data_IF_214415769684
#
_entry.id   IF_214415769684
#
_cell.length_a   1.000
_cell.length_b   1.000
_cell.length_c   1.000
_cell.angle_alpha   90.00
_cell.angle_beta   90.00
_cell.angle_gamma   90.00
#
_symmetry.space_group_name_H-M   'P 1'
#
loop_
_entity.id
_entity.type
_entity.pdbx_description
1 polymer ?
#
# COMPACT_ATOMS: atom_id res chain seq x y z
N UNK A 1 -10.21 -4.01 19.27
CA UNK A 1 -9.61 -2.96 18.20
C UNK A 1 -8.73 -1.93 18.28
N UNK A 2 -9.32 -0.78 19.13
CA UNK A 2 -8.50 0.31 19.82
C UNK A 2 -7.41 0.66 19.71
N UNK A 3 -6.47 -0.48 20.76
CA UNK A 3 -5.16 -0.77 20.58
C UNK A 3 -4.41 -1.11 18.59
N UNK A 4 -5.07 -2.11 18.56
CA UNK A 4 -4.21 -2.31 17.38
C UNK A 4 -4.36 -1.30 16.25
N UNK A 5 -5.31 -0.42 15.97
CA UNK A 5 -5.68 0.98 15.23
C UNK A 5 -4.39 1.73 15.32
N UNK A 6 -4.30 1.61 16.81
CA UNK A 6 -3.05 2.36 17.48
C UNK A 6 -1.73 2.41 17.02
N UNK A 7 -1.63 0.81 17.10
CA UNK A 7 -0.18 0.19 16.50
C UNK A 7 -0.14 0.65 15.06
N UNK A 8 -0.76 0.62 14.47
CA UNK A 8 -0.57 0.48 12.86
C UNK A 8 -0.68 2.07 12.79
N UNK A 9 -1.31 2.71 13.40
CA UNK A 9 -0.97 4.22 13.54
C UNK A 9 0.35 4.60 13.91
N UNK A 10 1.06 4.61 14.60
CA UNK A 10 2.02 4.64 15.43
C UNK A 10 3.10 4.42 14.14
N UNK A 11 3.58 2.58 13.98
CA UNK A 11 4.29 1.89 13.01
C UNK A 11 3.90 2.84 11.69
N UNK A 12 2.57 3.22 10.90
CA UNK A 12 2.91 3.45 9.94
C UNK A 12 3.22 4.99 9.55
N UNK A 13 2.88 5.89 10.45
CA UNK A 13 3.63 7.38 11.15
C UNK A 13 4.86 7.45 10.99
N UNK A 14 5.82 6.53 11.77
CA UNK A 14 6.95 6.24 12.13
C UNK A 14 7.68 6.02 10.84
N UNK A 15 7.18 4.76 10.38
CA UNK A 15 7.67 4.20 8.99
C UNK A 15 7.53 4.87 7.99
N UNK A 16 6.51 5.68 7.28
CA UNK A 16 6.03 6.05 6.14
C UNK A 16 7.22 7.43 6.34
N UNK A 17 7.05 8.32 7.39
CA UNK A 17 7.84 9.71 7.69
C UNK A 17 9.71 9.03 7.61
N UNK A 18 9.57 8.44 7.90
CA UNK A 18 11.46 7.78 7.91
C UNK A 18 11.49 7.41 6.21
N UNK A 19 10.80 6.69 5.65
CA UNK A 19 11.01 6.60 4.06
C UNK A 19 10.70 8.15 3.44
N UNK A 20 9.63 9.19 3.52
CA UNK A 20 9.72 10.14 2.97
C UNK A 20 11.09 11.14 3.03
N UNK A 21 11.40 11.02 4.56
CA UNK A 21 13.13 11.66 5.26
C UNK A 21 14.18 11.22 4.14
N UNK A 22 13.77 9.45 3.92
CA UNK A 22 15.60 8.73 3.88
C UNK A 22 15.38 9.01 2.07
N UNK A 23 14.40 9.25 1.40
CA UNK A 23 14.19 9.69 -0.15
C UNK A 23 14.53 10.93 -0.46
N UNK A 24 13.77 11.84 0.41
CA UNK A 24 14.11 13.30 0.34
C UNK A 24 15.38 13.84 -0.14
N UNK A 25 16.03 12.93 1.21
CA UNK A 25 17.82 13.46 0.89
C UNK A 25 18.86 13.39 0.01
N UNK A 26 17.96 12.19 -0.83
CA UNK A 26 18.77 11.78 -2.34
C UNK A 26 17.88 12.07 -3.12
N UNK A 27 16.56 12.89 -3.50
CA UNK A 27 15.78 13.49 -4.53
C UNK A 27 16.58 13.71 -5.52
N UNK A 28 17.92 14.19 -5.50
CA UNK A 28 18.68 14.44 -7.07
C UNK A 28 19.41 13.10 -7.75
N UNK A 29 19.04 12.24 -6.86
CA UNK A 29 19.91 10.52 -7.43
C UNK A 29 18.68 9.72 -7.16
N UNK A 30 17.29 10.06 -6.75
CA UNK A 30 16.14 9.13 -6.98
C UNK A 30 16.24 8.07 -8.48
N UNK A 31 16.34 6.53 -8.17
CA UNK A 31 15.40 6.03 -8.98
C UNK A 31 14.00 6.14 -9.67
N UNK A 32 13.24 5.67 -10.83
CA UNK A 32 12.49 5.85 -10.63
C UNK A 32 11.14 5.00 -10.32
N UNK A 33 11.51 3.68 -9.38
CA UNK A 33 10.90 2.77 -8.66
C UNK A 33 11.12 3.89 -7.01
N UNK A 34 12.23 4.59 -6.35
CA UNK A 34 12.22 5.46 -5.18
C UNK A 34 11.52 6.51 -5.06
N UNK A 35 10.78 7.02 -6.68
CA UNK A 35 9.89 7.97 -6.81
C UNK A 35 8.63 7.18 -6.57
N UNK A 36 8.33 6.34 -7.05
CA UNK A 36 6.85 5.64 -7.14
C UNK A 36 6.83 5.31 -5.50
N UNK A 37 7.80 4.68 -4.73
CA UNK A 37 7.61 4.43 -3.23
C UNK A 37 7.61 5.66 -2.39
N UNK A 38 8.23 6.61 -2.73
CA UNK A 38 7.96 8.12 -2.22
C UNK A 38 6.17 8.57 -2.55
N UNK A 39 5.93 8.49 -3.43
CA UNK A 39 4.12 8.60 -3.79
C UNK A 39 3.61 7.58 -2.56
N UNK A 40 4.01 6.61 -2.82
CA UNK A 40 3.34 5.13 -2.19
C UNK A 40 3.36 6.05 -0.40
N UNK A 41 4.74 6.18 0.18
CA UNK A 41 4.36 7.02 1.47
C UNK A 41 3.70 7.95 1.70
N UNK A 42 3.92 8.16 1.05
CA UNK A 42 2.48 9.81 0.65
C UNK A 42 1.09 9.27 0.97
N UNK A 43 0.67 8.34 0.24
CA UNK A 43 -0.65 7.94 0.05
C UNK A 43 -0.49 6.98 1.44
N UNK A 44 -0.19 6.16 1.76
CA UNK A 44 -0.08 5.19 3.10
C UNK A 44 -0.09 6.41 3.99
N UNK A 45 0.69 7.48 4.49
CA UNK A 45 0.31 8.55 5.39
C UNK A 45 -0.96 9.08 5.45
N UNK A 46 -1.54 9.49 4.32
CA UNK A 46 -2.70 10.28 4.70
C UNK A 46 -3.78 8.84 4.85
N UNK A 47 -3.31 7.82 4.85
CA UNK A 47 -4.36 6.35 5.61
C UNK A 47 -4.14 6.39 6.75
N UNK A 48 -2.82 6.37 6.80
CA UNK A 48 -2.87 6.84 8.37
C UNK A 48 -3.59 7.79 9.63
N UNK A 49 -3.51 8.72 8.86
CA UNK A 49 -4.09 10.16 9.37
C UNK A 49 -5.65 9.96 9.31
N UNK A 50 -6.02 9.23 8.81
CA UNK A 50 -7.97 8.50 8.68
C UNK A 50 -7.85 7.72 10.19
N UNK A 51 -7.29 6.99 10.13
CA UNK A 51 -7.31 5.92 11.33
C UNK A 51 -8.01 6.48 12.79
N UNK A 52 -7.35 7.65 13.41
CA UNK A 52 -8.45 7.53 14.35
C UNK A 52 -9.54 8.06 14.40
N UNK A 53 -9.66 8.32 13.31
CA UNK A 53 -11.92 8.97 12.68
C UNK A 53 -11.96 7.35 12.49
N UNK A 54 -11.53 6.56 12.10
CA UNK A 54 -12.28 4.85 12.13
C UNK A 54 -12.36 4.38 13.71
N UNK A 55 -11.50 4.46 14.47
CA UNK A 55 -11.86 4.15 15.91
C UNK A 55 -12.32 5.02 16.74
N UNK A 56 -12.85 6.44 16.57
CA UNK A 56 -14.01 7.06 16.60
C UNK A 56 -15.28 7.14 16.45
N UNK A 57 -15.02 6.50 15.37
CA UNK A 57 -16.61 5.93 14.83
C UNK A 57 -17.26 4.68 15.39
N UNK A 58 -16.06 3.96 15.60
CA UNK A 58 -16.22 2.50 16.46
C UNK A 58 -16.86 3.04 17.60
N UNK A 59 -16.55 3.75 18.39
CA UNK A 59 -16.81 3.82 20.01
C UNK A 59 -17.85 4.46 20.41
N UNK A 60 -17.75 6.42 19.52
CA UNK A 60 -18.95 7.06 19.51
C UNK A 60 -20.15 7.46 18.23
N UNK A 61 -20.00 6.51 17.39
CA UNK A 61 -20.36 6.90 16.24
C UNK A 61 -20.14 8.24 15.43
N UNK A 62 -20.39 7.99 14.52
CA UNK A 62 -19.99 9.82 13.21
C UNK A 62 -20.26 10.62 13.42
N UNK A 63 -20.14 11.46 14.33
CA UNK A 63 -20.14 12.65 15.18
C UNK A 63 -19.73 14.10 14.17
N UNK A 64 -18.13 13.74 13.39
CA UNK A 64 -17.80 14.56 13.07
C UNK A 64 -18.51 15.39 11.43
N UNK A 65 -19.36 15.24 11.38
CA UNK A 65 -19.94 15.67 10.65
C UNK A 65 -20.53 15.03 8.71
N UNK A 66 -20.91 15.40 7.84
CA UNK A 66 -20.92 14.95 6.74
C UNK A 66 -19.46 15.30 5.15
N UNK A 67 -18.85 16.22 6.24
CA UNK A 67 -17.44 16.96 4.91
C UNK A 67 -16.58 15.51 5.50
N UNK A 68 -16.26 15.75 6.52
CA UNK A 68 -15.02 14.81 7.17
C UNK A 68 -15.48 13.32 6.99
N UNK A 69 -17.02 12.66 6.52
CA UNK A 69 -17.49 11.81 6.32
C UNK A 69 -16.69 11.26 5.08
N UNK A 70 -17.31 12.16 3.85
CA UNK A 70 -16.84 11.99 2.72
C UNK A 70 -15.19 12.08 2.02
N UNK A 71 -14.38 13.04 3.41
CA UNK A 71 -13.06 12.74 3.12
C UNK A 71 -12.21 11.61 3.58
N UNK A 72 -12.76 10.94 5.07
CA UNK A 72 -12.45 9.83 5.61
C UNK A 72 -12.55 8.93 4.27
N UNK A 73 -13.64 8.75 4.11
CA UNK A 73 -13.86 7.32 3.18
C UNK A 73 -13.08 7.82 1.83
N UNK A 74 -12.93 8.83 1.05
CA UNK A 74 -12.42 9.09 0.29
C UNK A 74 -10.74 9.29 0.24
N UNK A 75 -10.23 9.71 1.57
CA UNK A 75 -8.95 9.06 1.62
C UNK A 75 -8.09 7.63 1.60
N UNK A 76 -9.69 6.96 2.32
CA UNK A 76 -9.58 5.52 1.99
C UNK A 76 -9.35 4.63 0.92
N UNK A 77 -10.20 4.96 0.01
CA UNK A 77 -10.39 4.86 -1.46
C UNK A 77 -9.27 5.39 -2.65
N UNK A 78 -9.10 6.66 -2.05
CA UNK A 78 -7.43 7.18 -3.23
C UNK A 78 -6.43 6.23 -2.59
N UNK A 79 -6.21 6.14 -1.56
CA UNK A 79 -4.54 5.46 -1.00
C UNK A 79 -4.81 3.96 -1.67
N UNK A 80 -6.01 3.50 -1.30
CA UNK A 80 -6.04 2.09 -2.28
C UNK A 80 -5.99 2.15 -4.10
N UNK A 81 -6.47 2.46 -4.53
CA UNK A 81 -6.09 3.11 -6.30
C UNK A 81 -5.06 3.25 -6.23
N UNK A 82 -4.09 4.28 -5.74
CA UNK A 82 -3.24 4.83 -5.72
C UNK A 82 -1.65 4.34 -5.56
N UNK A 83 -2.04 3.31 -4.13
CA UNK A 83 -1.21 2.35 -4.07
C UNK A 83 -1.06 1.34 -4.87
N UNK A 84 -2.64 0.49 -5.66
CA UNK A 84 -2.50 -0.37 -6.15
C UNK A 84 -1.61 -0.35 -7.86
N UNK A 85 -1.85 0.78 -7.94
CA UNK A 85 -1.49 1.67 -9.44
C UNK A 85 -0.13 1.81 -9.52
N UNK A 86 0.38 2.25 -8.57
CA UNK A 86 2.10 2.48 -7.84
C UNK A 86 2.75 0.95 -8.16
N UNK A 87 1.97 0.07 -7.36
CA UNK A 87 2.84 -1.25 -7.25
C UNK A 87 2.62 -1.48 -8.61
N UNK A 88 1.46 -1.17 -9.59
CA UNK A 88 2.18 -2.06 -11.02
C UNK A 88 2.94 -1.21 -11.28
N UNK A 89 2.99 0.43 -11.35
CA UNK A 89 3.83 0.57 -12.38
C UNK A 89 5.35 0.41 -11.89
N UNK A 90 5.63 0.39 -10.63
CA UNK A 90 6.69 -0.62 -10.16
C UNK A 90 6.66 -1.82 -10.49
N UNK A 91 6.18 -2.97 -11.27
CA UNK A 91 6.69 -4.15 -11.60
C UNK A 91 6.04 -3.56 -13.05
N UNK A 92 5.76 -3.16 -13.47
CA UNK A 92 6.32 -2.88 -15.05
C UNK A 92 7.77 -2.09 -15.29
N UNK A 93 8.07 -1.35 -14.14
CA UNK A 93 9.54 -0.66 -14.10
C UNK A 93 10.41 -1.75 -14.18
N UNK A 94 10.04 -2.49 -13.04
CA UNK A 94 11.13 -3.99 -13.05
C UNK A 94 11.24 -4.57 -14.37
N UNK A 95 9.89 -4.87 -14.60
CA UNK A 95 9.82 -5.67 -16.37
C UNK A 95 10.53 -5.29 -17.59
N UNK A 96 10.14 -4.21 -17.80
CA UNK A 96 11.48 -3.08 -18.66
C UNK A 96 12.69 -3.33 -18.53
N UNK A 97 13.15 -2.66 -17.33
CA UNK A 97 14.58 -2.53 -17.00
C UNK A 97 15.17 -4.22 -17.28
N UNK A 98 14.41 -5.10 -16.56
CA UNK A 98 15.34 -6.63 -16.65
C UNK A 98 15.09 -7.08 -18.22
N UNK A 99 13.54 -7.46 -18.36
CA UNK A 99 13.45 -8.27 -19.60
C UNK A 99 13.63 -7.54 -21.25
N UNK A 100 13.37 -6.11 -21.19
CA UNK A 100 13.34 -5.73 -22.43
C UNK A 100 14.96 -4.50 -22.57
N UNK A 101 15.55 -4.66 -21.33
CA UNK A 101 17.10 -3.37 -21.20
C UNK A 101 16.74 -2.48 -21.86
N UNK A 102 15.89 -1.88 -22.13
CA UNK A 102 15.61 -0.84 -22.95
C UNK A 102 16.54 0.82 -22.67
N UNK A 103 17.48 0.65 -23.29
CA UNK A 103 18.58 2.02 -22.55
C UNK A 103 17.96 3.10 -23.24
N UNK A 104 17.19 3.11 -24.27
CA UNK A 104 16.24 4.49 -24.54
C UNK A 104 15.04 4.91 -23.96
N UNK A 105 15.05 4.02 -22.71
CA UNK A 105 13.80 4.32 -21.54
C UNK A 105 14.33 5.18 -20.81
N UNK A 106 16.04 4.90 -20.34
CA UNK A 106 16.37 5.60 -19.30
C UNK A 106 16.61 6.88 -19.26
N UNK A 107 16.81 7.84 -20.33
CA UNK A 107 16.95 9.01 -20.85
C UNK A 107 15.66 9.89 -20.84
N UNK A 108 14.27 9.42 -20.94
CA UNK A 108 13.06 10.07 -21.50
C UNK A 108 12.52 10.19 -20.04
N UNK A 109 12.68 9.01 -19.17
CA UNK A 109 12.27 8.75 -17.98
C UNK A 109 11.81 9.79 -16.63
N UNK A 110 12.31 10.93 -16.53
CA UNK A 110 12.26 11.66 -15.50
C UNK A 110 11.21 12.43 -15.59
N UNK A 111 10.78 12.93 -16.26
CA UNK A 111 9.38 13.87 -17.19
C UNK A 111 8.61 13.21 -17.16
N UNK A 112 8.54 11.64 -17.93
CA UNK A 112 7.78 10.69 -17.67
C UNK A 112 6.71 10.43 -16.40
N UNK A 113 7.93 9.62 -15.47
CA UNK A 113 7.39 9.41 -14.33
C UNK A 113 6.37 10.41 -13.20
N UNK A 114 6.73 11.86 -13.14
CA UNK A 114 5.94 12.82 -13.01
C UNK A 114 4.81 12.82 -13.39
N UNK A 115 4.47 13.00 -14.44
CA UNK A 115 3.68 12.72 -15.51
C UNK A 115 2.88 11.40 -15.15
N UNK A 116 3.10 10.39 -14.89
CA UNK A 116 2.52 8.93 -14.53
C UNK A 116 1.94 9.16 -12.98
N UNK A 117 2.62 9.97 -12.25
CA UNK A 117 1.94 9.87 -10.80
C UNK A 117 1.07 10.97 -10.48
N UNK A 118 1.20 11.94 -11.24
CA UNK A 118 0.25 12.69 -11.65
C UNK A 118 -1.14 12.23 -11.77
N UNK A 119 -1.05 11.49 -13.22
CA UNK A 119 -1.90 10.72 -13.76
C UNK A 119 -2.55 9.72 -12.41
N UNK A 120 -1.57 8.77 -12.02
CA UNK A 120 -2.21 8.00 -11.01
C UNK A 120 -2.71 8.65 -9.64
N UNK A 121 -2.63 9.72 -9.16
CA UNK A 121 -3.34 10.63 -8.42
C UNK A 121 -4.62 11.10 -8.86
N UNK A 122 -4.86 11.38 -10.00
CA UNK A 122 -6.09 11.89 -10.38
C UNK A 122 -7.20 11.02 -10.61
N UNK A 123 -7.03 9.25 -11.27
CA UNK A 123 -7.23 8.05 -11.60
C UNK A 123 -7.67 7.99 -10.10
N UNK A 124 -7.10 7.65 -8.88
CA UNK A 124 -7.41 7.61 -7.80
C UNK A 124 -8.38 8.31 -7.20
N UNK A 125 -8.56 9.80 -7.32
CA UNK A 125 -9.32 11.05 -7.29
C UNK A 125 -10.62 9.89 -8.18
N UNK A 126 -10.61 10.31 -9.52
CA UNK A 126 -11.59 9.98 -9.85
C UNK A 126 -12.34 8.90 -9.99
N UNK A 127 -11.69 7.67 -9.45
CA UNK A 127 -12.20 6.41 -8.98
C UNK A 127 -13.22 6.73 -7.46
N UNK A 128 -12.68 7.08 -6.95
CA UNK A 128 -12.91 7.48 -5.13
C UNK A 128 -14.09 8.98 -5.83
N UNK A 129 -14.68 8.88 -6.33
CA UNK A 129 -15.25 10.06 -6.87
C UNK A 129 -16.84 9.64 -6.23
N UNK A 130 -17.52 8.64 -6.62
CA UNK A 130 -18.63 8.04 -6.31
C UNK A 130 -18.93 8.45 -4.58
N UNK A 131 -17.73 8.45 -4.00
CA UNK A 131 -17.34 7.95 -2.15
C UNK A 131 -17.90 9.48 -1.69
N UNK A 132 -17.21 10.47 -2.62
CA UNK A 132 -16.82 11.72 -2.22
C UNK A 132 -18.63 12.32 -2.65
N UNK A 133 -18.55 11.41 -3.70
CA UNK A 133 -20.53 12.27 -3.85
C UNK A 133 -21.98 11.58 -2.97
N UNK A 134 -21.70 10.56 -2.69
CA UNK A 134 -22.70 9.55 -2.24
C UNK A 134 -22.53 8.88 -0.95
N UNK A 135 -21.32 9.24 -0.13
CA UNK A 135 -20.99 9.04 1.00
C UNK A 135 -21.89 9.84 1.96
N UNK A 136 -22.31 9.59 3.15
CA UNK A 136 -23.71 10.57 3.98
C UNK A 136 -23.78 9.69 5.38
N UNK A 137 -23.85 10.55 6.42
CA UNK A 137 -23.87 10.18 7.78
C UNK A 137 -25.49 9.60 8.01
N UNK A 138 -25.53 8.09 7.83
CA UNK A 138 -27.42 7.56 8.22
C UNK A 138 -26.92 7.11 9.90
N UNK A 139 -28.30 7.81 10.17
CA UNK A 139 -28.62 7.31 11.27
C UNK A 139 -29.68 5.82 11.49
N UNK A 140 -29.11 5.03 12.16
CA UNK A 140 -29.68 3.47 11.95
C UNK A 140 -30.58 3.64 12.48
N UNK A 141 -32.11 2.83 11.66
CA UNK A 141 -34.04 3.04 12.46
C UNK A 141 -33.95 3.01 13.67
N UNK A 142 -32.82 1.60 14.10
CA UNK A 142 -32.73 1.32 15.71
C UNK A 142 -32.29 3.02 16.45
N UNK A 143 -33.02 3.07 17.44
CA UNK A 143 -33.16 4.63 18.80
C UNK A 143 -31.10 3.88 19.20
N UNK A 144 -31.29 3.36 19.38
CA UNK A 144 -29.75 2.74 20.20
C UNK A 144 -28.62 2.55 19.28
N UNK A 145 -28.60 2.92 17.80
CA UNK A 145 -27.33 2.46 17.32
C UNK A 145 -26.71 3.83 17.06
N UNK A 146 -25.21 3.57 17.08
CA UNK A 146 -24.44 4.90 16.70
C UNK A 146 -24.82 4.96 15.51
N UNK A 147 -24.10 6.13 15.45
CA UNK A 147 -24.63 7.63 13.35
C UNK A 147 -22.89 6.55 12.96
N UNK A 148 -23.44 6.18 11.84
CA UNK A 148 -22.29 5.77 10.79
C UNK A 148 -22.41 6.26 9.53
N UNK A 149 -21.08 6.62 9.13
CA UNK A 149 -20.75 7.08 7.76
C UNK A 149 -20.50 6.04 6.82
N UNK A 150 -21.68 5.81 5.68
CA UNK A 150 -21.73 4.84 4.90
C UNK A 150 -22.11 5.69 3.67
N UNK A 151 -21.99 4.72 2.54
CA UNK A 151 -22.22 4.90 0.99
C UNK A 151 -23.97 4.98 1.04
N UNK A 152 -24.43 6.24 0.38
CA UNK A 152 -26.09 5.89 0.31
C UNK A 152 -26.32 5.25 -0.45
N UNK A 153 -27.88 4.24 -0.09
CA UNK A 153 -28.44 3.53 -0.90
C UNK A 153 -29.92 3.98 -0.83
N UNK A 154 -30.12 5.00 -0.60
CA UNK A 154 -31.84 6.20 -0.10
C UNK A 154 -32.51 5.88 -1.96
N UNK A 155 -32.02 5.29 -2.82
CA UNK A 155 -33.05 5.53 -4.43
C UNK A 155 -31.90 4.69 -5.61
N UNK A 156 -32.76 4.25 -6.10
CA UNK A 156 -31.95 3.44 -7.47
C UNK A 156 -31.02 4.14 -7.42
N UNK A 157 -30.30 5.06 -8.27
CA UNK A 157 -29.83 5.57 -8.69
C UNK A 157 -28.04 5.44 -8.03
N UNK A 158 -28.36 5.65 -6.67
CA UNK A 158 -27.62 5.66 -5.46
C UNK A 158 -27.19 4.33 -5.31
N UNK A 159 -27.95 3.34 -5.42
CA UNK A 159 -27.91 1.90 -4.94
C UNK A 159 -27.05 1.15 -6.72
N UNK A 160 -27.37 1.60 -7.74
CA UNK A 160 -26.50 1.51 -8.79
C UNK A 160 -24.98 2.13 -8.67
N UNK A 161 -25.18 2.95 -8.01
CA UNK A 161 -23.61 3.86 -8.06
C UNK A 161 -23.00 2.92 -7.19
N UNK A 162 -23.01 2.37 -5.98
CA UNK A 162 -22.96 1.90 -5.16
C UNK A 162 -22.28 0.21 -5.49
N UNK A 163 -23.29 -0.48 -6.08
CA UNK A 163 -22.62 -1.35 -7.22
C UNK A 163 -21.73 -1.42 -7.89
N UNK A 164 -21.57 0.09 -8.83
CA UNK A 164 -20.92 0.26 -9.75
C UNK A 164 -19.41 0.46 -8.97
N UNK A 165 -19.34 1.55 -7.98
CA UNK A 165 -18.07 1.41 -7.16
C UNK A 165 -17.38 0.43 -6.81
N UNK A 166 -18.39 -0.76 -6.04
CA UNK A 166 -18.07 -1.94 -5.70
C UNK A 166 -17.52 -2.61 -6.76
N UNK A 167 -17.86 -3.09 -7.50
CA UNK A 167 -17.41 -3.62 -9.04
C UNK A 167 -15.93 -3.04 -9.26
N UNK A 168 -15.99 -1.46 -9.57
CA UNK A 168 -14.78 -0.83 -9.89
C UNK A 168 -13.61 -0.96 -8.82
N UNK A 169 -13.95 -1.20 -7.56
CA UNK A 169 -12.77 -1.44 -6.43
C UNK A 169 -12.39 -2.56 -6.46
N UNK A 170 -13.15 -3.80 -6.55
CA UNK A 170 -12.96 -5.59 -7.04
C UNK A 170 -12.32 -5.29 -7.97
N UNK A 171 -12.81 -4.99 -9.09
CA UNK A 171 -11.62 -5.29 -11.15
C UNK A 171 -10.59 -4.58 -11.16
N UNK A 172 -11.11 -3.18 -10.86
CA UNK A 172 -10.21 -2.09 -11.25
C UNK A 172 -9.09 -2.04 -10.33
N UNK A 173 -9.41 -2.01 -8.83
CA UNK A 173 -8.44 -2.02 -7.83
C UNK A 173 -7.66 -2.80 -7.25
N UNK A 174 -8.21 -4.31 -7.58
CA UNK A 174 -7.49 -4.98 -7.22
C UNK A 174 -6.91 -6.22 -8.09
N UNK A 175 -8.01 -7.24 -8.68
CA UNK A 175 -8.11 -7.77 -9.38
C UNK A 175 -6.44 -7.57 -10.63
N UNK A 176 -7.21 -6.52 -11.66
CA UNK A 176 -6.48 -5.62 -12.89
C UNK A 176 -4.91 -5.23 -12.13
N UNK A 177 -5.27 -4.94 -11.44
CA UNK A 177 -3.40 -4.81 -10.94
C UNK A 177 -2.92 -6.06 -10.47
N UNK A 178 -3.50 -6.90 -9.90
CA UNK A 178 -2.85 -8.45 -9.52
C UNK A 178 -2.36 -8.91 -10.65
N UNK A 179 -3.31 -8.98 -11.83
CA UNK A 179 -2.61 -9.68 -13.07
C UNK A 179 -1.72 -9.22 -13.94
N UNK A 180 -1.57 -7.73 -13.76
CA UNK A 180 -0.54 -6.94 -14.33
C UNK A 180 0.69 -7.31 -13.55
N UNK A 181 0.70 -7.31 -12.13
CA UNK A 181 1.80 -7.84 -11.67
C UNK A 181 2.58 -9.08 -11.77
N UNK A 182 1.35 -9.90 -11.68
CA UNK A 182 1.53 -11.26 -11.51
C UNK A 182 2.30 -11.74 -12.94
N UNK A 183 1.88 -11.07 -14.30
CA UNK A 183 2.52 -11.29 -15.52
C UNK A 183 3.83 -10.79 -15.95
N UNK A 184 3.66 -9.27 -15.00
CA UNK A 184 5.28 -8.88 -14.92
C UNK A 184 6.71 -9.60 -14.08
N UNK A 185 6.06 -9.85 -13.17
CA UNK A 185 7.04 -10.68 -12.29
C UNK A 185 7.79 -12.18 -12.52
N UNK A 186 5.99 -12.59 -13.69
CA UNK A 186 6.57 -14.03 -14.21
C UNK A 186 7.84 -14.03 -15.05
N UNK A 187 7.37 -12.96 -16.19
CA UNK A 187 8.45 -12.41 -16.94
C UNK A 187 10.00 -11.99 -16.09
N UNK A 188 10.03 -11.29 -15.21
CA UNK A 188 10.73 -10.98 -14.60
C UNK A 188 11.95 -11.96 -13.81
N UNK A 189 10.99 -12.59 -13.19
CA UNK A 189 11.57 -14.06 -12.56
C UNK A 189 12.48 -14.78 -13.43
N UNK A 190 11.46 -15.46 -14.81
CA UNK A 190 11.63 -16.52 -15.93
C UNK A 190 13.59 -15.48 -16.23
N UNK A 191 13.44 -14.88 -16.09
CA UNK A 191 14.54 -13.67 -17.43
C UNK A 191 15.94 -13.60 -15.95
N UNK A 192 15.45 -13.66 -14.89
CA UNK A 192 16.64 -13.85 -13.66
C UNK A 192 17.44 -14.71 -13.44
N UNK A 193 16.51 -15.78 -14.14
CA UNK A 193 16.59 -17.56 -13.69
C UNK A 193 17.70 -17.91 -14.80
N UNK A 194 17.11 -17.44 -15.93
CA UNK A 194 18.00 -17.95 -17.52
C UNK A 194 19.19 -17.23 -17.61
N UNK A 195 19.32 -15.97 -17.16
CA UNK A 195 20.50 -15.06 -17.11
C UNK A 195 20.91 -15.24 -16.03
N UNK A 196 22.27 -16.05 -15.41
CA UNK A 196 22.88 -15.23 -14.03
C UNK A 196 23.77 -14.11 -13.95
N UNK A 197 22.46 -13.08 -13.70
CA UNK A 197 22.74 -11.79 -13.45
C UNK A 197 23.42 -10.95 -12.13
N UNK A 198 24.05 -10.58 -11.98
CA UNK A 198 24.47 -9.23 -10.65
C UNK A 198 23.67 -9.37 -9.39
N UNK A 199 24.14 -9.67 -8.23
CA UNK A 199 23.29 -10.03 -7.15
C UNK A 199 22.83 -8.85 -6.66
N UNK A 200 23.20 -7.62 -7.01
CA UNK A 200 22.58 -6.73 -6.84
C UNK A 200 21.06 -6.54 -7.55
N UNK A 201 20.88 -6.77 -8.71
CA UNK A 201 19.53 -6.53 -9.36
C UNK A 201 18.78 -7.35 -8.96
N UNK A 202 19.05 -8.73 -8.51
CA UNK A 202 18.01 -9.71 -7.92
C UNK A 202 17.46 -8.88 -6.07
N UNK A 203 18.08 -7.96 -5.64
CA UNK A 203 17.53 -7.31 -4.30
C UNK A 203 16.45 -6.56 -4.38
N UNK A 204 16.73 -5.90 -5.66
CA UNK A 204 15.65 -4.73 -6.04
C UNK A 204 14.33 -5.43 -6.41
N UNK A 205 14.47 -6.27 -7.03
CA UNK A 205 13.08 -6.89 -7.31
C UNK A 205 12.57 -7.57 -6.14
N UNK A 206 13.27 -8.23 -5.42
CA UNK A 206 13.13 -9.33 -4.70
C UNK A 206 11.94 -8.36 -3.42
N UNK A 207 12.25 -7.27 -3.19
CA UNK A 207 11.65 -6.02 -2.34
C UNK A 207 10.47 -5.82 -3.27
N UNK A 208 10.54 -5.55 -4.81
CA UNK A 208 9.34 -5.02 -5.07
C UNK A 208 7.98 -6.11 -5.25
N UNK A 209 8.54 -7.53 -5.30
CA UNK A 209 7.72 -8.88 -5.11
C UNK A 209 7.07 -8.51 -4.11
N UNK A 210 8.08 -8.55 -2.60
CA UNK A 210 7.19 -9.10 -1.55
C UNK A 210 6.46 -7.64 -0.94
N UNK A 211 6.99 -6.86 -1.54
CA UNK A 211 5.65 -5.33 -1.04
C UNK A 211 4.59 -5.65 -1.81
N UNK A 212 4.92 -6.22 -3.29
CA UNK A 212 3.72 -6.78 -3.94
C UNK A 212 2.62 -7.83 -3.48
N UNK A 213 3.21 -8.78 -2.61
CA UNK A 213 3.16 -9.78 -2.00
C UNK A 213 2.14 -9.11 -1.02
N UNK A 214 2.84 -8.48 0.19
CA UNK A 214 1.98 -8.14 1.02
C UNK A 214 0.61 -7.40 1.16
N UNK A 215 0.73 -6.59 -0.31
CA UNK A 215 0.03 -5.47 -0.28
C UNK A 215 -1.42 -6.92 -0.71
N UNK A 216 -1.38 -7.82 -1.98
CA UNK A 216 -2.37 -8.69 -1.98
C UNK A 216 -2.99 -9.61 -0.71
N UNK A 217 -1.81 -10.13 -0.07
CA UNK A 217 -1.50 -10.76 1.52
C UNK A 217 -3.05 -10.06 2.19
N UNK A 218 -2.57 -8.90 2.39
CA UNK A 218 -3.15 -8.13 3.57
C UNK A 218 -5.03 -7.57 2.54
N UNK A 219 -5.11 -7.37 1.60
CA UNK A 219 -5.98 -7.10 0.94
C UNK A 219 -6.84 -8.22 0.71
N UNK A 220 -6.52 -9.52 0.01
CA UNK A 220 -7.13 -10.62 -0.61
C UNK A 220 -8.37 -11.29 0.26
N UNK A 221 -8.41 -11.46 1.60
CA UNK A 221 -9.18 -11.54 2.82
C UNK A 221 -10.73 -10.26 2.39
N UNK A 222 -10.22 -9.06 2.32
CA UNK A 222 -11.31 -8.21 2.46
C UNK A 222 -12.31 -8.53 1.17
N UNK A 223 -11.40 -8.36 0.23
CA UNK A 223 -12.15 -8.94 -1.47
C UNK A 223 -12.90 -9.63 -1.51
N UNK A 224 -12.44 -11.10 -0.94
CA UNK A 224 -13.41 -11.88 -0.76
C UNK A 224 -13.95 -11.57 0.06
N UNK A 225 -13.98 -11.55 1.14
CA UNK A 225 -15.50 -11.02 2.11
C UNK A 225 -16.48 -9.86 1.35
N UNK A 226 -15.96 -9.05 0.86
CA UNK A 226 -17.04 -7.63 0.52
C UNK A 226 -17.17 -8.20 -0.98
N UNK A 227 -16.97 -8.99 -2.09
CA UNK A 227 -17.48 -10.05 -2.89
C UNK A 227 -18.83 -11.16 -2.92
N UNK A 228 -18.67 -11.47 -1.27
CA UNK A 228 -19.70 -12.40 -0.68
C UNK A 228 -20.93 -11.63 -0.45
N UNK A 229 -20.41 -10.92 0.43
CA UNK A 229 -21.24 -9.59 0.63
C UNK A 229 -22.43 -8.94 -0.49
N UNK A 230 -21.47 -8.88 -1.68
CA UNK A 230 -22.27 -8.33 -2.96
C UNK A 230 -22.78 -9.38 -3.22
N UNK A 231 -22.60 -10.38 -3.39
CA UNK A 231 -23.56 -11.56 -3.96
C UNK A 231 -24.65 -12.08 -3.19
N UNK A 232 -24.21 -11.83 -1.77
CA UNK A 232 -25.54 -12.21 -0.76
C UNK A 232 -26.46 -10.84 -0.94
N UNK A 233 -26.28 -9.58 -1.35
CA UNK A 233 -26.80 -8.23 -1.41
C UNK A 233 -27.89 -8.22 -2.93
N UNK A 234 -27.31 -9.00 -3.82
CA UNK A 234 -27.59 -9.14 -5.36
C UNK A 234 -29.02 -10.59 -5.47
N UNK A 235 -28.85 -10.98 -3.97
CA UNK A 235 -29.74 -12.23 -3.58
C UNK A 235 -29.48 -13.62 -4.53
N UNK A 236 -28.12 -13.69 -4.98
CA UNK A 236 -27.27 -14.77 -5.93
C UNK A 236 -26.66 -15.51 -5.07
N UNK A 237 -27.00 -15.64 -3.75
CA UNK A 237 -27.24 -16.56 -2.37
C UNK A 237 -28.03 -16.57 -1.54
N UNK A 238 -28.36 -17.70 -0.84
CA UNK A 238 -29.01 -17.71 0.31
C UNK A 238 -28.59 -16.54 1.14
N UNK A 239 -29.95 -15.26 1.78
CA UNK A 239 -29.51 -14.28 2.50
C UNK A 239 -29.86 -14.81 3.79
N UNK A 240 -29.03 -15.06 5.11
CA UNK A 240 -29.92 -14.95 6.48
C UNK A 240 -29.86 -14.17 7.62
N UNK A 241 -29.93 -13.72 8.67
CA UNK A 241 -29.24 -12.61 9.49
C UNK A 241 -28.13 -13.03 9.66
N UNK A 242 -28.29 -14.42 10.26
CA UNK A 242 -26.69 -14.68 10.66
C UNK A 242 -25.63 -14.84 10.01
N UNK A 243 -26.05 -14.82 8.80
CA UNK A 243 -25.16 -14.97 7.58
C UNK A 243 -24.40 -13.49 7.54
N UNK A 244 -25.34 -12.52 7.62
CA UNK A 244 -25.35 -11.16 7.40
C UNK A 244 -24.33 -10.66 8.52
N UNK A 245 -24.45 -11.07 9.60
CA UNK A 245 -24.11 -11.12 10.96
C UNK A 245 -22.58 -11.02 10.97
N UNK A 246 -22.09 -12.53 10.21
CA UNK A 246 -20.94 -13.08 10.14
C UNK A 246 -19.82 -12.16 9.11
N UNK A 247 -20.67 -11.74 7.72
CA UNK A 247 -20.47 -11.33 7.11
C UNK A 247 -19.72 -9.65 7.61
N UNK A 248 -20.52 -9.11 8.36
CA UNK A 248 -19.99 -7.74 8.73
C UNK A 248 -19.11 -8.11 9.71
N UNK A 249 -19.27 -8.85 10.47
CA UNK A 249 -17.54 -9.26 11.34
C UNK A 249 -16.85 -9.36 10.75
N UNK A 250 -16.60 -10.39 9.56
CA UNK A 250 -15.79 -10.72 8.78
C UNK A 250 -15.12 -9.64 7.88
N UNK A 251 -15.83 -8.28 7.60
CA UNK A 251 -15.63 -7.31 6.68
C UNK A 251 -14.97 -6.48 7.64
N UNK A 252 -15.06 -6.08 8.86
CA UNK A 252 -14.48 -5.49 9.47
C UNK A 252 -12.87 -6.08 10.13
N UNK A 253 -12.87 -7.25 10.43
CA UNK A 253 -11.46 -7.91 10.55
C UNK A 253 -10.41 -7.82 9.24
N UNK A 254 -11.20 -8.27 7.91
CA UNK A 254 -10.49 -8.54 6.52
C UNK A 254 -9.95 -7.21 6.58
N UNK A 255 -10.79 -5.72 6.89
CA UNK A 255 -10.69 -4.43 6.31
C UNK A 255 -9.27 -3.95 7.23
N UNK A 256 -9.63 -4.44 8.24
CA UNK A 256 -8.10 -4.17 9.72
C UNK A 256 -7.24 -5.36 8.81
N UNK A 257 -7.10 -6.11 8.36
CA UNK A 257 -5.91 -6.79 7.63
C UNK A 257 -5.01 -5.73 6.26
N UNK A 258 -6.57 -5.14 5.82
CA UNK A 258 -6.06 -4.76 4.52
C UNK A 258 -4.99 -3.17 5.48
N UNK A 259 -5.72 -2.79 6.36
CA UNK A 259 -5.25 -1.50 6.38
C UNK A 259 -3.77 -1.63 7.02
N UNK A 260 -3.55 -2.69 7.78
CA UNK A 260 -2.02 -2.87 7.82
C UNK A 260 -1.15 -3.13 7.09
N UNK A 261 -1.00 -3.24 5.81
CA UNK A 261 -0.28 -2.91 4.48
C UNK A 261 0.42 -1.49 4.97
N UNK A 262 0.13 -0.36 5.20
CA UNK A 262 0.57 1.12 5.33
C UNK A 262 1.82 0.37 6.31
N UNK A 263 1.86 0.25 6.98
CA UNK A 263 2.88 0.03 8.24
C UNK A 263 3.74 -0.92 7.66
N UNK A 264 3.75 -2.58 6.79
CA UNK A 264 4.19 -3.50 6.93
C UNK A 264 5.08 -2.78 5.56
N UNK A 265 4.73 -2.17 4.48
CA UNK A 265 5.43 -1.23 3.45
C UNK A 265 6.90 -0.95 3.62
N UNK A 266 6.75 -0.12 4.75
CA UNK A 266 8.52 0.46 5.17
C UNK A 266 8.98 -0.13 6.26
N UNK A 267 8.28 -1.54 6.93
CA UNK A 267 9.10 -2.45 7.04
C UNK A 267 10.20 -3.20 6.20
N UNK A 268 9.07 -3.60 5.11
CA UNK A 268 10.27 -4.66 4.21
C UNK A 268 11.08 -3.25 3.71
N UNK A 269 10.99 -2.64 3.25
CA UNK A 269 11.74 -1.31 3.11
C UNK A 269 13.52 -1.85 3.80
N UNK A 270 12.87 -1.04 4.81
CA UNK A 270 14.22 -1.64 5.88
C UNK A 270 15.07 -2.92 6.11
N UNK A 271 13.93 -3.66 5.73
CA UNK A 271 14.00 -5.10 6.13
C UNK A 271 14.78 -6.25 4.40
N UNK A 272 14.56 -5.61 3.97
CA UNK A 272 14.72 -6.11 2.72
C UNK A 272 15.73 -5.11 1.34
N UNK A 273 16.03 -3.88 2.42
CA UNK A 273 16.77 -3.00 1.22
C UNK A 273 18.01 -2.46 1.91
N UNK A 274 19.35 -3.34 1.74
CA UNK A 274 20.38 -2.59 2.00
C UNK A 274 20.54 -1.28 2.19
N UNK A 275 20.67 -0.40 0.89
CA UNK A 275 20.38 0.92 0.91
C UNK A 275 19.91 1.56 1.55
N UNK A 276 18.88 1.47 1.60
CA UNK A 276 17.84 2.04 3.02
C UNK A 276 18.74 1.79 4.55
N UNK A 277 18.96 0.59 4.52
CA UNK A 277 19.53 0.60 6.05
C UNK A 277 20.95 1.29 6.13
N UNK A 278 21.93 1.58 5.19
CA UNK A 278 23.34 2.27 5.50
C UNK A 278 22.61 3.87 5.64
N UNK A 279 21.53 4.15 4.99
CA UNK A 279 20.73 5.76 4.99
C UNK A 279 20.03 5.90 6.94
N UNK A 280 19.50 5.08 6.89
CA UNK A 280 18.84 4.49 8.43
C UNK A 280 19.80 4.87 9.29
N UNK A 281 21.04 3.79 9.02
CA UNK A 281 22.57 3.78 10.01
C UNK A 281 22.65 5.46 10.79
N UNK A 282 23.22 5.86 9.36
CA UNK A 282 23.52 6.84 9.56
C UNK A 282 22.66 8.02 9.67
N UNK A 283 21.23 8.10 9.85
CA UNK A 283 20.44 9.39 10.33
C UNK A 283 20.30 8.85 11.48
N UNK A 284 20.15 7.94 12.51
CA UNK A 284 20.39 7.25 13.48
C UNK A 284 21.71 7.63 14.60
N UNK A 285 22.65 7.35 13.93
CA UNK A 285 24.26 7.82 14.38
C UNK A 285 24.16 9.24 14.73
N UNK A 286 23.42 10.17 13.29
CA UNK A 286 23.57 11.46 13.65
C UNK A 286 22.40 12.08 14.57
N UNK A 287 21.18 11.36 14.39
CA UNK A 287 20.64 11.74 15.86
C UNK A 287 21.03 11.41 17.73
N UNK A 288 22.08 10.69 17.39
CA UNK A 288 22.51 10.61 18.77
C UNK A 288 21.71 9.08 19.31
N UNK A 289 21.20 8.57 18.71
CA UNK A 289 19.84 7.57 19.12
C UNK A 289 20.42 6.64 19.37
N UNK A 290 21.90 5.89 18.65
CA UNK A 290 22.41 5.06 18.68
C UNK A 290 23.87 5.01 17.84
N UNK A 291 24.71 4.33 19.03
CA UNK A 291 26.21 3.96 18.36
C UNK A 291 26.46 3.23 17.53
N UNK A 292 27.49 2.73 16.21
CA UNK A 292 27.37 1.97 15.67
C UNK A 292 27.52 0.16 16.32
N UNK A 293 27.76 0.43 17.23
CA UNK A 293 27.73 -1.09 17.88
C UNK A 293 26.45 -1.73 18.57
N UNK A 294 25.16 -0.56 18.98
CA UNK A 294 23.98 -1.17 19.34
C UNK A 294 23.06 -1.62 17.86
N UNK A 295 23.56 -0.39 17.10
CA UNK A 295 22.69 -1.33 15.87
C UNK A 295 22.81 -2.21 15.24
N UNK A 296 23.88 -2.96 15.56
CA UNK A 296 24.75 -3.98 14.98
C UNK A 296 23.92 -5.55 16.26
N UNK A 297 23.94 -4.95 17.12
CA UNK A 297 22.88 -5.71 18.17
C UNK A 297 21.70 -5.95 17.84
N UNK A 298 20.73 -4.89 17.23
CA UNK A 298 19.06 -4.71 17.32
C UNK A 298 18.73 -5.71 15.79
N UNK A 299 20.26 -5.80 15.07
CA UNK A 299 19.75 -5.97 13.38
C UNK A 299 20.94 -6.97 12.80
N UNK A 300 20.69 -8.21 13.53
CA UNK A 300 21.93 -8.77 13.08
C UNK A 300 22.48 -9.35 11.62
N UNK A 301 21.44 -9.11 10.58
CA UNK A 301 20.71 -9.28 9.66
C UNK A 301 22.01 -8.29 8.61
N UNK A 302 22.43 -7.47 9.71
CA UNK A 302 23.38 -6.33 8.67
C UNK A 302 24.97 -6.58 8.79
N UNK A 303 25.08 -7.21 10.11
CA UNK A 303 26.91 -7.99 10.38
C UNK A 303 26.83 -8.58 8.72
N UNK A 304 25.84 -9.25 8.08
CA UNK A 304 26.13 -10.41 6.84
C UNK A 304 25.84 -9.55 5.99
N UNK A 305 25.59 -8.28 5.87
CA UNK A 305 25.80 -8.05 4.48
C UNK A 305 27.45 -7.05 4.46
N UNK A 306 28.16 -6.52 5.79
CA UNK A 306 29.00 -5.75 5.67
C UNK A 306 30.16 -6.65 5.64
N UNK A 307 30.25 -7.73 5.77
CA UNK A 307 31.25 -9.42 5.50
C UNK A 307 30.90 -9.69 4.28
N UNK A 308 29.88 -9.22 3.47
CA UNK A 308 29.50 -9.46 2.30
C UNK A 308 30.04 -8.48 0.71
N UNK A 309 29.94 -7.22 1.45
CA UNK A 309 31.05 -6.04 0.79
C UNK A 309 31.89 -6.42 0.97
N UNK A 310 32.65 -6.34 2.46
CA UNK A 310 34.08 -6.50 2.91
C UNK A 310 34.55 -7.79 2.09
N UNK A 311 34.21 -8.82 1.23
CA UNK A 311 35.22 -9.98 0.68
C UNK A 311 34.95 -9.90 -1.04
N UNK A 312 33.73 -9.09 -1.24
CA UNK A 312 33.67 -8.46 -2.24
C UNK A 312 34.85 -7.48 -2.67
N UNK A 313 34.89 -6.53 -1.82
CA UNK A 313 35.95 -5.86 -2.24
C UNK A 313 37.58 -6.18 -1.94
N UNK A 314 37.46 -7.48 -1.07
CA UNK A 314 38.80 -7.94 -0.81
C UNK A 314 39.40 -8.87 -2.25
N UNK A 315 38.03 -9.70 -2.84
CA UNK A 315 38.40 -10.29 -3.91
C UNK A 315 38.52 -9.01 -5.26
N UNK A 316 38.16 -7.79 -5.67
CA UNK A 316 39.12 -7.07 -6.25
C UNK A 316 40.20 -6.59 -6.12
N UNK A 317 40.55 -6.42 -5.20
CA UNK A 317 41.81 -6.81 -5.26
C UNK A 317 43.43 -7.57 -5.62
N UNK A 318 42.70 -8.77 -6.09
CA UNK A 318 43.54 -9.75 -6.94
C UNK A 318 42.83 -10.26 -8.19
N UNK A 319 43.94 -10.00 -9.19
CA UNK A 319 43.14 -9.95 -10.73
C UNK A 319 42.62 -8.53 -11.23
#
# INVERSE_FOLDING_TARGET
MPVAYGLIFLLGMMGNILVLVILERHRQTRSSTETFLFHLAVADLLLVFILPFAVAEGSVGWVLGTFLCKTVIALYKINFYCSSLLLACIAVDRYLAIVHAVHAYRHRRLLSIHITCAVIWLAGFFFALPEILFAKVSQPHHNDSLPRCTFSQENQAETNAWFTSRFLYHFGGFLLPMLVMGWCYVGVVHRLCQAQRRPQRQKAVRVAILVTGVFFLCWSPYHIVIFLDTLSRLKAMGSSCEMNDYLSVAITMSEFLGLAHCCLNPMLYTFAGVKFRSDLSRILTKLGCAGPTSLCQFFPSWRKSSLSESENATSLTTF
#
